data_IF_590679767075
#
_entry.id   IF_590679767075
#
_cell.length_a   1.000
_cell.length_b   1.000
_cell.length_c   1.000
_cell.angle_alpha   90.00
_cell.angle_beta   90.00
_cell.angle_gamma   90.00
#
_symmetry.space_group_name_H-M   'P 1'
#
loop_
_entity.id
_entity.type
_entity.pdbx_description
1 polymer ?
#
# COMPACT_ATOMS: atom_id res chain seq x y z
N UNK A 1 5.59 22.77 10.64
CA UNK A 1 4.36 22.04 10.94
C UNK A 1 3.82 20.55 11.47
N UNK A 2 3.98 20.28 12.29
CA UNK A 2 3.72 18.98 12.81
C UNK A 2 2.63 18.59 11.74
N UNK A 3 2.88 17.34 10.87
CA UNK A 3 1.75 16.60 9.75
C UNK A 3 0.94 15.80 10.98
N UNK A 4 -0.76 16.21 11.05
CA UNK A 4 -1.07 15.48 11.77
C UNK A 4 -1.68 13.99 11.79
N UNK A 5 -1.06 13.46 11.76
CA UNK A 5 -1.33 11.86 11.63
C UNK A 5 -2.99 11.66 12.69
N UNK A 6 -3.71 10.88 11.78
CA UNK A 6 -4.89 10.92 11.84
C UNK A 6 -4.70 8.97 12.29
N UNK A 7 -5.67 8.48 13.05
CA UNK A 7 -5.78 7.37 13.41
C UNK A 7 -6.49 6.86 13.23
N UNK A 8 -7.05 5.95 12.27
CA UNK A 8 -8.12 5.17 11.96
C UNK A 8 -8.68 3.75 12.64
N UNK A 9 -9.12 3.21 13.03
CA UNK A 9 -9.93 2.03 13.94
C UNK A 9 -9.78 0.73 12.30
N UNK A 10 -8.73 -0.22 12.55
CA UNK A 10 -8.83 -1.64 11.74
C UNK A 10 -10.49 -1.87 11.21
N UNK A 11 -11.46 -1.94 12.39
CA UNK A 11 -12.94 -2.52 12.37
C UNK A 11 -13.52 -1.64 11.24
N UNK A 12 -13.14 0.09 11.38
CA UNK A 12 -14.11 0.97 10.46
C UNK A 12 -13.94 0.50 9.32
N UNK A 13 -11.91 0.17 8.88
CA UNK A 13 -11.81 -0.03 7.44
C UNK A 13 -12.28 -1.08 7.15
N UNK A 14 -12.10 -2.62 8.00
CA UNK A 14 -12.87 -3.80 7.65
C UNK A 14 -14.38 -3.75 6.68
N UNK A 15 -15.31 -2.74 8.06
CA UNK A 15 -16.49 -2.23 7.51
C UNK A 15 -16.81 -2.46 6.50
N UNK A 16 -16.03 -1.12 5.87
CA UNK A 16 -16.12 -0.09 4.51
C UNK A 16 -15.85 -1.98 3.61
N UNK A 17 -14.65 -2.42 3.03
CA UNK A 17 -14.81 -3.30 2.60
C UNK A 17 -15.63 -4.38 2.58
N UNK A 18 -16.33 -4.70 3.44
CA UNK A 18 -17.53 -5.39 3.51
C UNK A 18 -18.64 -5.38 2.55
N UNK A 19 -18.84 -3.85 3.02
CA UNK A 19 -20.23 -2.81 2.06
C UNK A 19 -19.76 -3.04 0.65
N UNK A 20 -18.14 -3.15 0.32
CA UNK A 20 -18.13 -2.87 -1.13
C UNK A 20 -18.53 -4.10 -2.25
N UNK A 21 -18.55 -5.38 -1.38
CA UNK A 21 -19.59 -6.47 -1.81
C UNK A 21 -18.44 -7.26 -2.97
N UNK A 22 -17.19 -7.34 -2.70
CA UNK A 22 -16.44 -7.67 -3.92
C UNK A 22 -16.88 -9.25 -4.20
N UNK A 23 -17.62 -8.98 -5.89
CA UNK A 23 -18.30 -9.73 -6.03
C UNK A 23 -17.23 -10.86 -7.42
N UNK A 24 -15.90 -10.20 -7.74
CA UNK A 24 -15.10 -10.81 -8.76
C UNK A 24 -14.38 -12.25 -7.82
N UNK A 25 -14.50 -12.96 -8.74
CA UNK A 25 -14.17 -14.02 -8.14
C UNK A 25 -12.63 -14.44 -8.66
N UNK A 26 -11.60 -14.55 -9.23
CA UNK A 26 -10.69 -14.75 -9.06
C UNK A 26 -9.40 -13.46 -7.67
N UNK A 27 -9.95 -12.40 -8.07
CA UNK A 27 -9.69 -11.44 -7.07
C UNK A 27 -10.06 -11.40 -5.81
N UNK A 28 -11.19 -11.91 -5.79
CA UNK A 28 -11.83 -12.22 -4.10
C UNK A 28 -10.95 -13.46 -3.28
N UNK A 29 -10.61 -14.11 -4.02
CA UNK A 29 -9.28 -15.35 -2.79
C UNK A 29 -8.26 -14.13 -2.38
N UNK A 30 -7.67 -13.30 -3.18
CA UNK A 30 -6.03 -12.90 -2.77
C UNK A 30 -6.77 -11.70 -1.98
N UNK A 31 -8.01 -10.80 -1.99
CA UNK A 31 -8.35 -9.82 -0.94
C UNK A 31 -8.66 -10.47 -0.08
N UNK A 32 -9.60 -11.64 -0.36
CA UNK A 32 -9.67 -12.13 1.28
C UNK A 32 -8.79 -12.36 2.14
N UNK A 33 -7.62 -12.98 1.48
CA UNK A 33 -6.38 -13.19 2.58
C UNK A 33 -5.66 -11.98 3.14
N UNK A 34 -5.91 -10.74 2.86
CA UNK A 34 -5.44 -9.79 3.39
C UNK A 34 -6.89 -9.05 4.09
N UNK A 35 -8.12 -9.19 3.78
CA UNK A 35 -9.52 -9.21 5.22
C UNK A 35 -9.27 -10.36 6.05
N UNK A 36 -8.93 -11.20 5.76
CA UNK A 36 -8.47 -11.99 7.19
C UNK A 36 -7.05 -11.80 7.96
N UNK A 37 -6.24 -11.52 7.29
CA UNK A 37 -4.79 -10.91 7.87
C UNK A 37 -5.58 -9.79 8.70
N UNK A 38 -6.36 -8.40 8.13
CA UNK A 38 -6.97 -7.62 9.33
C UNK A 38 -7.66 -7.93 10.19
N UNK A 39 -8.51 -9.01 9.83
CA UNK A 39 -9.65 -9.51 10.94
C UNK A 39 -8.76 -9.60 12.47
N UNK A 40 -7.29 -10.14 12.18
CA UNK A 40 -6.79 -10.25 13.22
C UNK A 40 -6.41 -8.71 14.18
N UNK A 41 -6.41 -7.64 13.54
CA UNK A 41 -5.97 -6.70 13.98
C UNK A 41 -7.15 -5.83 14.27
N UNK A 42 -8.65 -6.56 14.54
CA UNK A 42 -9.88 -5.87 14.63
C UNK A 42 -10.18 -4.77 15.65
N UNK A 43 -9.08 -4.76 16.70
CA UNK A 43 -9.30 -3.90 17.72
C UNK A 43 -8.09 -2.54 17.91
N UNK A 44 -7.50 -2.76 16.83
CA UNK A 44 -6.03 -2.35 16.53
C UNK A 44 -6.63 -0.76 15.94
N UNK A 45 -6.08 0.58 15.81
CA UNK A 45 -5.78 1.68 15.05
C UNK A 45 -4.66 1.41 13.97
N UNK A 46 -4.63 2.18 13.10
CA UNK A 46 -3.68 2.05 12.39
C UNK A 46 -3.27 3.82 11.94
N UNK A 47 -1.94 4.67 11.69
CA UNK A 47 -1.80 5.70 11.07
C UNK A 47 -2.09 6.05 9.66
N UNK A 48 -2.81 7.03 9.76
CA UNK A 48 -2.71 7.67 7.81
C UNK A 48 -1.97 9.00 7.93
N UNK A 49 -1.67 9.17 6.40
CA UNK A 49 -1.19 11.05 6.37
C UNK A 49 -1.66 11.05 4.90
N UNK A 50 -1.18 12.31 4.41
CA UNK A 50 -1.52 12.78 3.40
C UNK A 50 -0.41 11.77 2.61
N UNK A 51 -1.03 11.30 1.01
CA UNK A 51 0.14 10.41 0.42
C UNK A 51 -0.14 11.12 -1.00
N UNK A 52 1.15 11.13 -1.61
CA UNK A 52 0.84 11.47 -3.01
C UNK A 52 0.01 10.25 -4.10
N UNK A 53 -0.02 9.08 -3.46
CA UNK A 53 -0.91 8.34 -4.07
C UNK A 53 -0.67 7.24 -5.23
N UNK A 54 0.79 8.03 -6.37
CA UNK A 54 1.09 7.24 -7.28
C UNK A 54 2.45 7.33 -7.05
N UNK A 55 3.34 7.61 -5.78
CA UNK A 55 4.70 7.55 -5.99
C UNK A 55 5.87 6.62 -6.59
N UNK A 56 6.22 7.48 -7.35
CA UNK A 56 7.25 6.31 -8.02
C UNK A 56 8.27 6.95 -8.53
N UNK A 57 9.33 6.24 -9.37
CA UNK A 57 10.83 6.88 -9.84
C UNK A 57 10.37 7.92 -10.48
N UNK A 58 9.67 7.55 -11.61
CA UNK A 58 8.95 8.27 -12.91
C UNK A 58 8.72 9.82 -12.21
N UNK A 59 8.47 9.74 -11.22
CA UNK A 59 8.09 11.38 -10.65
C UNK A 59 8.99 11.77 -10.27
N UNK A 60 9.89 11.29 -9.91
CA UNK A 60 11.09 11.84 -9.15
C UNK A 60 11.84 12.84 -9.60
N UNK A 61 12.53 14.22 -9.82
CA UNK A 61 13.12 15.31 -10.21
C UNK A 61 14.46 15.01 -9.26
N UNK A 62 15.71 14.64 -10.04
CA UNK A 62 16.58 14.72 -9.11
C UNK A 62 17.92 15.29 -9.69
N UNK A 63 18.12 16.23 -9.29
CA UNK A 63 19.23 17.01 -9.77
C UNK A 63 20.84 17.38 -9.18
N UNK A 64 21.76 17.03 -9.39
CA UNK A 64 22.76 16.50 -8.45
C UNK A 64 22.78 15.95 -7.30
N UNK A 65 22.10 14.72 -7.63
CA UNK A 65 21.64 13.53 -6.40
C UNK A 65 20.92 13.93 -5.14
N UNK A 66 20.09 15.09 -5.81
CA UNK A 66 19.14 15.87 -4.46
C UNK A 66 17.64 16.13 -5.36
N UNK A 67 16.73 15.44 -4.24
CA UNK A 67 15.38 15.15 -5.12
C UNK A 67 15.14 16.97 -5.24
N UNK A 68 14.65 17.42 -6.02
CA UNK A 68 13.98 18.83 -6.47
C UNK A 68 12.95 19.35 -6.30
N UNK A 69 12.01 18.07 -7.12
CA UNK A 69 10.68 18.36 -6.56
C UNK A 69 10.19 17.13 -7.56
N UNK A 70 8.80 16.54 -6.68
CA UNK A 70 8.08 15.19 -6.83
C UNK A 70 6.95 15.83 -7.44
N UNK A 71 6.30 15.07 -9.00
CA UNK A 71 5.51 16.14 -9.69
C UNK A 71 4.27 14.73 -9.83
N UNK A 72 3.14 14.67 -10.43
CA UNK A 72 1.96 13.89 -10.89
C UNK A 72 0.95 13.62 -9.69
N UNK A 73 0.83 15.08 -8.84
CA UNK A 73 -0.25 14.84 -7.22
C UNK A 73 -1.67 14.95 -7.88
N UNK A 74 -1.78 14.51 -8.91
CA UNK A 74 -3.55 13.96 -9.37
C UNK A 74 -4.06 12.92 -8.07
N UNK A 75 -3.14 12.48 -7.79
CA UNK A 75 -3.79 10.96 -6.81
C UNK A 75 -3.60 11.02 -5.12
N UNK A 76 -3.49 12.47 -4.86
CA UNK A 76 -3.23 13.18 -3.70
C UNK A 76 -4.56 12.50 -2.82
N UNK A 77 -4.25 11.77 -1.52
CA UNK A 77 -5.24 11.76 -0.67
C UNK A 77 -4.57 10.98 0.62
N UNK A 78 -5.74 10.72 1.64
CA UNK A 78 -5.75 10.36 2.56
C UNK A 78 -5.14 8.64 2.96
N UNK A 79 -4.43 8.35 3.63
CA UNK A 79 -3.61 6.31 3.31
C UNK A 79 -3.26 6.10 4.54
N UNK A 80 -2.69 4.85 4.44
CA UNK A 80 -1.97 5.09 5.31
C UNK A 80 -0.28 5.14 5.35
N UNK A 81 -0.26 5.25 6.06
CA UNK A 81 1.55 5.99 7.06
C UNK A 81 2.60 5.95 5.47
N UNK A 82 2.31 4.45 5.26
CA UNK A 82 3.17 3.86 4.41
C UNK A 82 2.63 2.94 3.11
N UNK A 83 1.59 3.89 2.90
CA UNK A 83 1.10 3.47 1.42
C UNK A 83 2.28 3.88 0.28
N UNK A 84 2.69 5.14 0.44
CA UNK A 84 4.07 5.77 -1.02
C UNK A 84 4.94 5.01 -0.82
N UNK A 85 5.48 4.22 0.41
CA UNK A 85 6.92 3.74 0.76
C UNK A 85 5.89 2.50 -0.01
N UNK A 86 5.62 1.65 0.65
CA UNK A 86 4.99 0.27 -0.62
C UNK A 86 4.60 0.53 -1.67
N UNK A 87 4.20 1.31 -1.81
CA UNK A 87 4.07 1.81 -3.43
C UNK A 87 5.02 1.88 -4.10
N UNK A 88 6.45 2.54 -3.69
CA UNK A 88 7.61 2.58 -4.01
C UNK A 88 8.64 1.29 -4.67
N UNK A 89 8.27 0.50 -3.61
CA UNK A 89 9.42 -0.31 -3.65
C UNK A 89 8.88 -1.78 -3.75
N UNK A 90 7.63 -2.10 -3.73
CA UNK A 90 6.98 -3.24 -4.23
C UNK A 90 7.23 -3.87 -5.19
N UNK A 91 6.65 -2.75 -6.20
CA UNK A 91 6.66 -3.61 -7.68
C UNK A 91 8.16 -3.48 -7.73
N UNK A 92 9.25 -2.82 -7.93
CA UNK A 92 10.69 -3.17 -7.96
C UNK A 92 11.31 -4.53 -7.39
N UNK A 93 10.88 -5.27 -5.84
CA UNK A 93 11.54 -6.20 -5.50
C UNK A 93 10.84 -7.41 -6.19
N UNK A 94 9.16 -7.28 -6.87
CA UNK A 94 8.49 -8.15 -7.52
C UNK A 94 9.36 -8.70 -8.41
N UNK A 95 9.60 -7.41 -9.15
CA UNK A 95 10.70 -7.58 -10.22
C UNK A 95 12.00 -8.20 -10.16
N UNK A 96 12.09 -8.27 -9.39
CA UNK A 96 13.57 -8.96 -8.76
C UNK A 96 13.61 -10.33 -7.72
N UNK A 97 12.22 -11.00 -8.14
CA UNK A 97 12.01 -11.98 -7.35
C UNK A 97 12.09 -12.38 -6.02
N UNK A 98 12.05 -11.20 -5.48
CA UNK A 98 11.95 -11.32 -3.72
C UNK A 98 10.77 -11.83 -3.21
N UNK A 99 10.66 -12.86 -2.14
CA UNK A 99 9.26 -13.21 -1.30
C UNK A 99 9.28 -12.26 -0.55
N UNK A 100 7.81 -12.42 -0.24
CA UNK A 100 7.72 -11.55 0.99
C UNK A 100 8.29 -10.97 1.90
N UNK A 101 8.97 -12.59 2.95
CA UNK A 101 9.73 -12.10 4.33
C UNK A 101 10.99 -11.31 3.89
N UNK A 102 11.47 -11.33 2.77
CA UNK A 102 12.44 -10.37 2.21
C UNK A 102 12.15 -8.89 1.90
N UNK A 103 11.09 -8.80 1.14
CA UNK A 103 10.69 -7.52 0.70
C UNK A 103 10.12 -7.12 2.58
N UNK A 104 9.50 -7.61 3.49
CA UNK A 104 9.51 -7.05 4.69
C UNK A 104 10.91 -6.73 5.35
N UNK A 105 11.72 -7.76 5.63
CA UNK A 105 13.10 -7.68 5.96
C UNK A 105 13.23 -6.47 5.59
N UNK A 106 13.83 -5.58 4.23
CA UNK A 106 14.24 -4.38 3.49
C UNK A 106 13.53 -3.69 4.13
N UNK A 107 12.04 -3.86 3.76
CA UNK A 107 11.55 -2.35 4.46
C UNK A 107 11.75 -2.19 5.77
N UNK A 108 11.14 -2.74 6.49
CA UNK A 108 12.08 -2.84 8.09
C UNK A 108 13.36 -2.07 8.37
N UNK A 109 14.58 -2.44 7.70
CA UNK A 109 15.47 -2.23 7.65
C UNK A 109 16.05 -0.61 7.30
N UNK A 110 15.18 -0.43 6.28
CA UNK A 110 14.87 0.86 5.80
C UNK A 110 14.63 2.01 6.89
N UNK A 111 13.14 1.79 7.29
CA UNK A 111 12.37 2.45 8.18
C UNK A 111 13.49 2.70 9.27
N UNK A 112 13.80 1.60 9.71
CA UNK A 112 14.84 1.70 10.62
C UNK A 112 15.86 2.85 10.98
N UNK A 113 16.46 2.76 9.47
CA UNK A 113 17.72 3.65 8.78
C UNK A 113 17.43 4.91 8.51
N UNK A 114 16.13 5.40 8.23
CA UNK A 114 15.90 6.36 7.42
C UNK A 114 14.80 7.27 7.83
N UNK A 115 14.01 6.48 8.79
CA UNK A 115 12.50 7.19 9.15
C UNK A 115 12.79 6.50 10.80
N UNK A 116 13.51 6.60 11.42
CA UNK A 116 13.67 6.19 12.78
C UNK A 116 12.55 6.86 13.86
N UNK A 117 11.66 7.85 13.39
CA UNK A 117 10.59 8.56 13.73
C UNK A 117 9.57 7.13 14.00
N UNK A 118 9.70 6.89 12.90
CA UNK A 118 7.86 5.68 12.49
C UNK A 118 8.04 4.61 13.09
N UNK A 119 10.41 4.03 13.54
CA UNK A 119 9.83 2.39 14.09
C UNK A 119 9.40 1.83 14.81
N UNK A 120 8.56 2.51 15.67
CA UNK A 120 7.45 1.70 16.72
C UNK A 120 6.01 1.04 15.55
N UNK A 121 6.10 1.79 14.70
CA UNK A 121 5.75 1.64 13.90
C UNK A 121 5.45 0.02 12.68
N UNK A 122 7.01 -0.18 12.81
CA UNK A 122 7.21 -1.19 12.01
C UNK A 122 6.64 -2.76 12.80
N UNK A 123 6.47 -2.36 13.88
CA UNK A 123 6.23 -4.09 14.39
C UNK A 123 5.00 -4.40 13.78
N UNK A 124 4.42 -3.48 13.58
CA UNK A 124 3.13 -3.25 12.65
C UNK A 124 2.78 -3.60 11.42
N UNK A 125 3.99 -4.11 10.42
CA UNK A 125 4.31 -4.28 9.22
C UNK A 125 3.28 -5.00 8.54
N UNK A 126 2.98 -6.33 8.72
CA UNK A 126 1.79 -7.03 8.55
C UNK A 126 0.41 -6.46 8.43
N UNK A 127 0.08 -5.60 9.61
CA UNK A 127 -0.89 -4.91 9.93
C UNK A 127 -0.46 -3.89 7.72
N UNK A 128 0.08 -2.88 8.26
CA UNK A 128 -0.01 -1.60 7.08
C UNK A 128 -0.21 -1.97 5.73
N UNK A 129 0.68 -3.28 5.60
CA UNK A 129 0.87 -4.48 4.56
C UNK A 129 -0.41 -4.27 4.07
N UNK A 130 -1.09 -5.32 4.54
CA UNK A 130 -2.46 -5.46 4.41
C UNK A 130 -3.87 -4.29 3.77
N UNK A 131 -3.54 -3.48 4.67
CA UNK A 131 -4.46 -2.25 4.28
C UNK A 131 -3.85 -1.27 3.09
N UNK A 132 -2.05 -1.78 2.79
CA UNK A 132 -1.94 -1.46 1.44
C UNK A 132 -2.47 -2.21 0.20
N UNK A 133 -2.45 -3.51 1.03
CA UNK A 133 -2.84 -4.18 -0.41
C UNK A 133 -4.35 -3.88 -1.19
N UNK A 134 -5.31 -3.91 -0.01
CA UNK A 134 -6.51 -3.08 -0.15
C UNK A 134 -6.65 -2.02 -0.48
N UNK A 135 -6.14 -0.64 -0.10
CA UNK A 135 -6.12 0.60 -0.67
C UNK A 135 -5.68 0.64 -2.40
N UNK A 136 -4.74 -0.33 -2.58
CA UNK A 136 -4.45 -0.18 -3.99
C UNK A 136 -5.49 -0.79 -4.95
N UNK A 137 -6.14 -2.32 -4.03
CA UNK A 137 -7.42 -3.09 -4.96
C UNK A 137 -8.44 -2.06 -5.04
N UNK A 138 -8.73 -1.23 -4.00
CA UNK A 138 -9.94 -0.36 -4.58
C UNK A 138 -10.16 0.78 -5.55
N UNK A 139 -8.30 1.11 -5.34
CA UNK A 139 -7.81 2.14 -6.22
C UNK A 139 -8.00 1.49 -7.79
N UNK A 140 -8.04 0.34 -8.25
CA UNK A 140 -7.98 -0.08 -9.38
C UNK A 140 -9.53 -0.59 -9.96
N UNK A 141 -10.26 -0.45 -8.78
CA UNK A 141 -11.94 -0.99 -8.70
C UNK A 141 -12.40 0.61 -8.94
N UNK A 142 -12.05 1.76 -8.46
CA UNK A 142 -12.11 2.93 -8.75
C UNK A 142 -12.18 3.90 -10.20
N UNK A 143 -11.03 3.30 -10.44
CA UNK A 143 -10.41 3.60 -11.89
C UNK A 143 -11.38 2.78 -13.09
N UNK A 144 -12.10 1.87 -12.76
CA UNK A 144 -12.86 1.16 -13.58
C UNK A 144 -14.01 2.48 -14.31
N UNK A 145 -14.42 3.55 -13.99
CA UNK A 145 -15.08 4.40 -14.97
C UNK A 145 -14.17 5.10 -15.73
N UNK A 146 -12.87 5.29 -16.08
CA UNK A 146 -11.93 5.69 -17.23
C UNK A 146 -11.43 4.68 -18.19
N UNK A 147 -11.37 4.52 -19.19
CA UNK A 147 -10.38 4.08 -20.17
C UNK A 147 -8.97 3.36 -20.01
N UNK A 148 -8.91 2.88 -18.84
CA UNK A 148 -7.53 2.25 -18.42
C UNK A 148 -8.07 0.68 -19.09
N UNK A 149 -6.74 0.13 -19.35
CA UNK A 149 -6.59 -1.16 -19.58
C UNK A 149 -6.60 -2.02 -18.12
N UNK A 150 -7.70 -2.14 -17.57
CA UNK A 150 -7.99 -2.76 -16.48
C UNK A 150 -7.64 -4.42 -16.12
N UNK A 151 -7.33 -5.11 -17.20
CA UNK A 151 -7.01 -6.37 -17.18
C UNK A 151 -5.79 -6.37 -16.87
N UNK A 152 -4.66 -5.30 -17.64
CA UNK A 152 -3.02 -5.45 -17.39
C UNK A 152 -3.11 -4.83 -16.35
N UNK A 153 -3.42 -3.73 -15.99
CA UNK A 153 -3.64 -3.40 -13.87
C UNK A 153 -3.53 -4.46 -13.18
N UNK A 154 -4.84 -5.60 -13.31
CA UNK A 154 -5.20 -6.56 -12.48
C UNK A 154 -4.64 -7.46 -12.61
N UNK A 155 -3.82 -7.93 -14.06
CA UNK A 155 -3.15 -8.85 -13.88
C UNK A 155 -1.61 -8.48 -13.31
N UNK A 156 -0.96 -7.36 -13.37
CA UNK A 156 -0.01 -6.84 -12.67
C UNK A 156 0.02 -6.76 -11.38
N UNK A 157 -1.09 -6.38 -10.81
CA UNK A 157 -1.13 -6.43 -9.14
C UNK A 157 -1.79 -7.84 -8.51
N UNK A 158 -2.14 -8.43 -9.45
CA UNK A 158 -2.31 -9.71 -8.84
C UNK A 158 -1.14 -10.77 -9.06
N UNK A 159 -0.28 -10.94 -10.21
CA UNK A 159 0.81 -11.13 -9.83
C UNK A 159 1.88 -10.73 -8.78
N UNK A 160 1.66 -9.38 -8.21
CA UNK A 160 2.48 -8.54 -7.16
C UNK A 160 1.82 -9.42 -6.16
N UNK A 161 0.83 -9.37 -6.08
CA UNK A 161 -0.31 -9.96 -4.67
C UNK A 161 0.02 -11.24 -4.29
N UNK A 162 -0.04 -12.02 -5.61
CA UNK A 162 -0.12 -14.00 -5.48
C UNK A 162 1.68 -14.09 -4.77
N UNK A 163 2.75 -13.35 -5.42
CA UNK A 163 4.18 -13.31 -5.01
C UNK A 163 3.91 -13.07 -3.06
N UNK A 164 3.44 -12.14 -2.91
CA UNK A 164 3.36 -11.63 -1.40
C UNK A 164 2.35 -12.50 -0.76
N UNK A 165 1.75 -13.64 -0.79
CA UNK A 165 0.69 -14.48 -0.10
C UNK A 165 1.58 -15.89 -0.05
N UNK A 166 2.41 -16.36 -0.62
CA UNK A 166 3.38 -17.26 -0.93
C UNK A 166 4.88 -17.29 -0.42
#
# INVERSE_FOLDING_TARGET
SSLKNNEIKVSDCLAYFDDLNIKDTLNSKIINVFILKLKSYKNETFKTTLTHGDFKFEHLFILNNKLEYVVDWENIGERSIFFDLLNFFIPWFVHRSFNYSQIKDYIKEFIQVYLPYINAISEKYDLYFSIFALERYMRINQARSVEFNLDEAYKRYNFIFKKLIN
#
